data_IF_616449841903
#
_entry.id   IF_616449841903
#
_cell.length_a   1.000
_cell.length_b   1.000
_cell.length_c   1.000
_cell.angle_alpha   90.00
_cell.angle_beta   90.00
_cell.angle_gamma   90.00
#
_symmetry.space_group_name_H-M   'P 1'
#
loop_
_entity.id
_entity.type
_entity.pdbx_description
1 polymer ?
#
# COMPACT_ATOMS: atom_id res chain seq x y z
N UNK A 1 -2.50 11.82 5.06
CA UNK A 1 -2.89 13.17 3.71
C UNK A 1 -3.29 11.46 2.69
N UNK A 2 -3.84 11.87 1.94
CA UNK A 2 -3.93 11.02 0.27
C UNK A 2 -2.27 10.53 -0.53
N UNK A 3 -2.23 9.26 -0.08
CA UNK A 3 -0.87 9.12 -0.67
C UNK A 3 -0.98 8.33 -1.56
N UNK A 4 0.29 7.91 -2.83
CA UNK A 4 -0.39 7.08 -3.57
C UNK A 4 1.34 6.19 -3.76
N UNK A 5 1.98 4.85 -3.48
CA UNK A 5 2.46 4.09 -3.37
C UNK A 5 2.88 2.72 -4.76
N UNK A 6 4.12 3.34 -4.79
CA UNK A 6 4.54 2.01 -5.99
C UNK A 6 4.99 0.88 -5.51
N UNK A 7 4.87 -0.25 -6.05
CA UNK A 7 5.66 -1.26 -5.38
C UNK A 7 5.02 -1.35 -4.05
N UNK A 8 3.79 -1.11 -4.03
CA UNK A 8 3.74 -1.69 -2.21
C UNK A 8 3.56 -2.74 -1.42
N UNK A 9 3.46 -4.15 -2.39
CA UNK A 9 3.49 -5.11 -2.16
C UNK A 9 4.84 -5.42 -2.01
N UNK A 10 5.81 -4.97 -2.34
CA UNK A 10 6.91 -5.71 -2.15
C UNK A 10 7.75 -5.58 -0.32
N UNK A 11 9.15 -6.18 -0.28
CA UNK A 11 9.05 -6.09 1.28
C UNK A 11 9.43 -4.71 1.55
N UNK A 12 9.98 -3.60 0.74
CA UNK A 12 10.16 -2.30 1.88
C UNK A 12 8.61 -1.36 1.57
N UNK A 13 8.08 -1.86 0.58
CA UNK A 13 6.66 -1.09 -0.20
C UNK A 13 5.47 -1.73 0.80
N UNK A 14 5.81 -2.80 1.59
CA UNK A 14 4.77 -3.22 2.42
C UNK A 14 5.03 -2.05 3.90
N UNK A 15 6.06 -2.23 4.27
CA UNK A 15 6.43 -1.52 5.62
C UNK A 15 6.50 0.14 5.38
N UNK A 16 6.85 0.39 4.30
CA UNK A 16 6.32 1.45 4.42
C UNK A 16 4.28 1.95 4.13
N UNK A 17 3.47 1.26 3.76
CA UNK A 17 2.55 1.22 3.66
C UNK A 17 1.94 1.08 5.35
N UNK A 18 2.47 0.23 5.77
CA UNK A 18 2.20 0.25 7.31
C UNK A 18 2.07 1.22 8.13
N UNK A 19 3.21 1.58 8.10
CA UNK A 19 3.65 2.85 8.79
C UNK A 19 2.98 4.07 8.41
N UNK A 20 3.03 4.51 7.06
CA UNK A 20 1.82 5.73 6.32
C UNK A 20 0.11 5.47 7.05
N UNK A 21 -0.31 4.10 7.05
CA UNK A 21 -1.41 3.91 7.46
C UNK A 21 -1.45 3.77 8.97
N UNK A 22 -0.39 3.20 9.83
CA UNK A 22 -0.38 4.21 11.04
C UNK A 22 -0.71 5.23 11.77
N UNK A 23 -0.04 6.23 10.85
CA UNK A 23 -0.02 7.60 10.82
C UNK A 23 -1.23 8.13 10.24
N UNK A 24 -2.18 7.63 10.03
CA UNK A 24 -3.60 8.15 9.79
C UNK A 24 -3.67 8.72 8.02
N UNK A 25 -2.53 8.40 7.49
CA UNK A 25 -2.66 8.46 5.77
C UNK A 25 -3.44 7.57 4.97
N UNK A 26 -4.42 8.06 3.89
CA UNK A 26 -4.63 7.33 3.24
C UNK A 26 -4.31 6.80 1.88
N UNK A 27 -3.55 5.52 2.06
CA UNK A 27 -2.87 4.67 1.38
C UNK A 27 -3.61 4.33 0.39
N UNK A 28 -3.07 4.26 -0.91
CA UNK A 28 -3.41 3.68 -2.41
C UNK A 28 -2.27 2.94 -3.27
N UNK A 29 -1.93 1.79 -2.93
CA UNK A 29 -0.55 1.14 -3.63
C UNK A 29 -1.28 0.47 -4.94
N UNK A 30 -0.14 1.36 -6.01
CA UNK A 30 0.06 0.38 -7.68
C UNK A 30 0.55 -0.58 -7.48
N UNK A 31 -0.15 -1.66 -7.94
CA UNK A 31 -0.37 -2.76 -7.71
C UNK A 31 0.07 -3.58 -9.51
N UNK A 32 0.91 -4.38 -10.06
CA UNK A 32 0.29 -5.39 -11.30
C UNK A 32 -0.83 -6.45 -11.25
N UNK A 33 -1.46 -6.88 -10.33
CA UNK A 33 -2.14 -7.54 -10.03
C UNK A 33 -2.58 -7.22 -8.44
N UNK A 34 -4.03 -7.41 -8.38
CA UNK A 34 -4.44 -7.78 -7.11
C UNK A 34 -4.13 -8.84 -6.14
N UNK A 35 -3.62 -9.96 -6.86
CA UNK A 35 -3.35 -11.46 -5.80
C UNK A 35 -2.19 -11.18 -5.06
N UNK A 36 -1.70 -10.20 -5.66
CA UNK A 36 -0.36 -9.59 -4.82
C UNK A 36 -0.25 -9.12 -3.01
N UNK A 37 -0.96 -8.77 -2.98
CA UNK A 37 -1.60 -7.72 -1.44
C UNK A 37 -1.61 -9.08 -0.55
N UNK A 38 -0.46 -8.90 0.52
CA UNK A 38 -0.85 -9.63 1.67
C UNK A 38 -1.84 -8.87 2.93
N UNK A 39 -1.65 -7.42 2.69
CA UNK A 39 -2.01 -6.44 3.39
C UNK A 39 -3.55 -5.78 3.34
N UNK A 40 -4.31 -5.86 4.44
CA UNK A 40 -6.09 -5.51 4.14
C UNK A 40 -6.63 -4.03 4.33
N UNK A 41 -5.17 -3.65 4.58
CA UNK A 41 -5.22 -2.13 5.73
C UNK A 41 -4.95 -0.85 4.97
N UNK A 42 -4.62 -1.43 3.17
CA UNK A 42 -5.13 -0.02 2.35
C UNK A 42 -5.48 -0.17 1.09
N UNK A 43 -6.07 0.52 0.12
CA UNK A 43 -6.67 0.33 -1.28
C UNK A 43 -5.62 0.06 -2.16
N UNK A 44 -6.15 -0.66 -3.01
CA UNK A 44 -5.49 -1.30 -4.82
C UNK A 44 -5.93 -0.58 -5.90
N UNK A 45 -5.02 0.03 -6.56
CA UNK A 45 -4.96 0.42 -8.07
C UNK A 45 -3.98 -0.77 -8.88
N UNK A 46 -4.76 -1.23 -9.59
CA UNK A 46 -4.69 -2.19 -10.26
C UNK A 46 -4.29 -1.75 -11.80
#
# INVERSE_FOLDING_TARGET
MRILVVGATGLIGASVCSRLVSERHEVVGIVRSSRANAARDYQLLV
#
